data_IF_025872558267
#
_entry.id   IF_025872558267
#
_cell.length_a   1.000
_cell.length_b   1.000
_cell.length_c   1.000
_cell.angle_alpha   90.00
_cell.angle_beta   90.00
_cell.angle_gamma   90.00
#
_symmetry.space_group_name_H-M   'P 1'
#
loop_
_entity.id
_entity.type
_entity.pdbx_description
1 polymer ?
#
# COMPACT_ATOMS: atom_id res chain seq x y z
N UNK A 1 18.67 -23.58 3.55
CA UNK A 1 17.24 -23.77 2.25
C UNK A 1 17.25 -22.22 1.61
N UNK A 2 17.50 -21.78 0.59
CA UNK A 2 16.73 -20.64 0.03
C UNK A 2 15.34 -21.05 -0.48
N UNK A 3 14.56 -20.26 -0.39
CA UNK A 3 13.29 -20.62 -1.19
C UNK A 3 13.60 -20.17 -2.97
N UNK A 4 13.17 -21.38 -3.58
CA UNK A 4 13.21 -20.45 -5.13
C UNK A 4 11.94 -20.20 -5.25
N UNK A 5 12.73 -18.40 -5.98
CA UNK A 5 11.77 -17.40 -6.74
C UNK A 5 12.19 -17.80 -7.80
N UNK A 6 10.92 -17.74 -8.48
CA UNK A 6 10.95 -17.75 -10.30
C UNK A 6 10.49 -16.02 -10.61
N UNK A 7 11.88 -15.57 -10.77
CA UNK A 7 11.74 -14.04 -11.40
C UNK A 7 11.63 -13.85 -12.83
N UNK A 8 10.37 -13.41 -13.62
CA UNK A 8 10.10 -12.89 -14.91
C UNK A 8 12.22 -12.40 -15.49
N UNK A 9 12.16 -13.21 -16.22
CA UNK A 9 13.54 -12.51 -17.12
C UNK A 9 13.33 -11.33 -17.18
N UNK A 10 12.11 -10.75 -17.63
CA UNK A 10 12.49 -9.17 -18.09
C UNK A 10 12.80 -8.68 -16.69
N UNK A 11 12.57 -8.69 -15.91
CA UNK A 11 12.91 -8.14 -14.38
C UNK A 11 14.32 -7.41 -14.14
N UNK A 12 15.58 -8.48 -14.98
CA UNK A 12 16.49 -8.01 -14.61
C UNK A 12 17.49 -8.34 -16.21
N UNK A 13 16.25 -7.82 -17.05
CA UNK A 13 16.80 -7.55 -18.46
C UNK A 13 17.63 -5.91 -18.37
N UNK A 14 18.72 -5.71 -19.70
CA UNK A 14 19.89 -4.52 -19.58
C UNK A 14 18.67 -3.53 -19.69
N UNK A 15 17.54 -3.69 -20.24
CA UNK A 15 16.55 -2.55 -20.67
C UNK A 15 15.94 -2.12 -19.54
N UNK A 16 15.51 -2.61 -18.75
CA UNK A 16 14.95 -2.46 -17.13
C UNK A 16 16.32 -2.07 -16.44
N UNK A 17 17.11 -2.48 -16.50
CA UNK A 17 18.27 -1.92 -15.08
C UNK A 17 19.10 -0.79 -15.93
N UNK A 18 18.85 -0.12 -17.09
CA UNK A 18 18.95 1.28 -17.24
C UNK A 18 17.78 2.12 -16.88
N UNK A 19 16.27 1.87 -17.30
CA UNK A 19 15.61 2.13 -16.84
C UNK A 19 15.32 2.19 -15.44
N UNK A 20 15.76 1.83 -14.49
CA UNK A 20 15.87 2.03 -13.02
C UNK A 20 17.49 2.84 -12.85
N UNK A 21 18.58 2.82 -13.28
CA UNK A 21 19.62 3.69 -13.16
C UNK A 21 19.32 5.07 -14.01
N UNK A 22 17.90 5.37 -14.73
CA UNK A 22 18.00 6.75 -15.39
C UNK A 22 16.78 7.62 -14.02
N UNK A 23 15.80 6.42 -14.03
CA UNK A 23 14.98 6.79 -12.60
C UNK A 23 15.92 7.26 -11.48
N UNK A 24 17.06 6.44 -11.04
CA UNK A 24 17.79 6.85 -10.18
C UNK A 24 18.69 7.91 -10.12
N UNK A 25 18.73 8.77 -10.93
CA UNK A 25 20.09 9.68 -11.95
C UNK A 25 18.45 10.58 -11.08
N UNK A 26 17.22 10.60 -11.90
CA UNK A 26 16.51 11.47 -11.80
C UNK A 26 15.53 12.02 -10.46
N UNK A 27 15.58 10.87 -9.62
CA UNK A 27 14.89 10.78 -8.20
C UNK A 27 16.35 11.36 -7.33
N UNK A 28 17.55 11.15 -7.46
CA UNK A 28 18.69 11.81 -7.01
C UNK A 28 19.21 13.15 -7.21
N UNK A 29 18.28 13.72 -8.28
CA UNK A 29 18.65 14.60 -9.05
C UNK A 29 16.81 16.11 -8.73
N UNK A 30 15.92 14.93 -8.11
CA UNK A 30 15.09 16.37 -8.10
C UNK A 30 14.10 15.45 -6.45
N UNK A 31 14.73 14.59 -5.44
CA UNK A 31 14.27 14.92 -4.02
C UNK A 31 14.22 15.88 -2.98
N UNK A 32 15.16 17.14 -3.52
CA UNK A 32 15.48 18.06 -3.23
C UNK A 32 14.50 19.37 -3.70
N UNK A 33 14.04 19.03 -4.75
CA UNK A 33 13.22 20.03 -5.56
C UNK A 33 11.43 19.69 -5.14
N UNK A 34 11.19 18.64 -5.54
CA UNK A 34 9.92 18.49 -5.05
C UNK A 34 9.78 17.96 -3.87
N UNK A 35 8.21 17.87 -3.40
CA UNK A 35 8.04 16.87 -2.25
C UNK A 35 7.66 15.63 -3.27
N UNK A 36 8.41 14.31 -3.08
CA UNK A 36 7.91 13.36 -3.51
C UNK A 36 6.97 12.37 -2.64
N UNK A 37 5.71 12.50 -3.42
CA UNK A 37 4.33 11.75 -2.50
C UNK A 37 4.24 10.12 -3.34
N UNK A 38 5.11 9.30 -2.57
CA UNK A 38 4.42 7.69 -3.14
C UNK A 38 3.52 7.05 -3.00
N UNK A 39 3.00 6.74 -3.96
CA UNK A 39 1.16 6.34 -4.03
C UNK A 39 1.47 4.82 -4.29
N UNK A 40 0.59 3.95 -3.78
CA UNK A 40 0.61 2.49 -3.56
C UNK A 40 -0.41 1.82 -3.08
N UNK A 41 -0.80 0.66 -3.21
CA UNK A 41 -2.09 -0.35 -2.74
C UNK A 41 -1.61 -1.70 -2.07
N UNK A 42 -1.76 -2.15 -1.00
CA UNK A 42 -1.89 -3.54 -0.92
C UNK A 42 -3.22 -3.94 -0.36
N UNK A 43 -3.25 -5.19 -0.86
CA UNK A 43 -4.61 -6.20 -0.57
C UNK A 43 -4.31 -6.79 0.78
N UNK A 44 -5.76 -6.53 1.19
CA UNK A 44 -5.31 -7.61 2.42
C UNK A 44 -7.03 -8.41 2.36
N UNK A 45 -6.64 -9.57 2.94
CA UNK A 45 -7.61 -10.22 3.34
C UNK A 45 -7.93 -10.40 5.19
N UNK A 46 -9.07 -10.10 5.15
CA UNK A 46 -9.47 -10.15 6.70
C UNK A 46 -9.44 -11.32 7.25
N UNK A 47 -8.95 -12.34 6.78
CA UNK A 47 -8.52 -13.90 7.35
C UNK A 47 -7.60 -13.89 7.67
N UNK A 48 -6.22 -12.88 7.20
CA UNK A 48 -4.94 -12.70 7.90
C UNK A 48 -4.70 -12.40 8.96
N UNK A 49 -4.52 -13.97 9.55
CA UNK A 49 -4.07 -14.26 11.05
C UNK A 49 -2.71 -14.48 11.19
N UNK A 50 -2.18 -14.36 12.60
CA UNK A 50 -1.15 -14.91 12.76
C UNK A 50 -0.40 -16.10 12.61
N UNK A 51 0.46 -16.39 11.86
CA UNK A 51 1.44 -17.71 11.75
C UNK A 51 2.00 -18.19 12.90
N UNK A 52 2.46 -17.73 14.18
CA UNK A 52 3.12 -18.03 15.23
C UNK A 52 2.46 -17.39 15.77
N UNK A 53 2.18 -18.87 16.99
CA UNK A 53 1.69 -18.27 18.44
C UNK A 53 2.30 -19.21 19.61
N UNK A 54 2.21 -19.18 20.82
CA UNK A 54 3.06 -19.46 21.83
C UNK A 54 1.79 -21.15 22.86
N UNK A 55 1.98 -21.75 22.43
CA UNK A 55 1.77 -23.35 23.63
C UNK A 55 2.55 -23.50 24.64
N UNK A 56 2.22 -23.70 25.62
CA UNK A 56 2.59 -24.75 27.16
C UNK A 56 3.45 -26.07 26.59
N UNK A 57 4.65 -25.77 27.01
CA UNK A 57 5.47 -26.74 26.91
C UNK A 57 4.84 -28.43 26.39
N UNK A 58 5.09 -29.26 25.92
CA UNK A 58 4.18 -30.30 25.25
C UNK A 58 2.71 -29.98 24.59
N UNK A 59 2.44 -28.82 24.00
CA UNK A 59 0.98 -28.61 23.71
C UNK A 59 1.14 -28.05 22.24
N UNK A 60 0.79 -28.17 21.01
CA UNK A 60 0.71 -28.10 19.71
C UNK A 60 -0.18 -26.41 19.98
N UNK A 61 0.25 -25.10 19.46
CA UNK A 61 -0.95 -24.20 19.10
C UNK A 61 -1.72 -24.78 18.13
N UNK A 62 -2.72 -25.11 18.47
CA UNK A 62 -3.95 -25.00 17.34
C UNK A 62 -4.94 -24.26 17.77
N UNK A 63 -5.48 -23.84 16.30
CA UNK A 63 -6.24 -22.54 16.35
C UNK A 63 -7.48 -23.56 15.36
N UNK A 64 -8.92 -23.00 16.07
CA UNK A 64 -10.01 -23.69 15.15
C UNK A 64 -10.29 -22.22 14.14
N UNK A 65 -10.51 -22.71 13.25
CA UNK A 65 -10.57 -21.76 12.48
C UNK A 65 -11.99 -22.20 11.15
N UNK A 66 -13.19 -21.51 11.22
CA UNK A 66 -14.50 -21.53 10.28
C UNK A 66 -13.77 -20.96 8.87
N UNK A 67 -14.08 -22.12 7.46
CA UNK A 67 -13.22 -21.46 6.04
C UNK A 67 -14.45 -20.68 5.38
N UNK A 68 -14.26 -19.32 5.94
CA UNK A 68 -15.25 -18.13 5.15
C UNK A 68 -14.48 -17.61 4.48
N UNK A 69 -14.64 -17.60 3.20
CA UNK A 69 -13.92 -16.50 2.39
C UNK A 69 -14.89 -15.14 2.37
N UNK A 70 -13.95 -13.87 2.86
CA UNK A 70 -14.14 -12.29 2.75
C UNK A 70 -14.08 -11.69 1.55
N UNK A 71 -14.43 -10.42 1.57
CA UNK A 71 -14.36 -10.00 0.69
C UNK A 71 -12.38 -9.49 0.29
N UNK A 72 -11.49 -9.43 -0.50
CA UNK A 72 -10.42 -8.72 -0.65
C UNK A 72 -10.73 -6.95 -0.05
N UNK A 73 -9.84 -6.57 0.70
CA UNK A 73 -9.87 -5.09 0.98
C UNK A 73 -8.45 -4.78 0.55
N UNK A 74 -8.83 -3.34 -0.21
CA UNK A 74 -7.74 -2.67 -0.70
C UNK A 74 -7.59 -1.84 0.33
N UNK A 75 -6.17 -1.52 0.66
CA UNK A 75 -5.55 -0.04 1.26
C UNK A 75 -4.38 0.31 0.81
N UNK A 76 -5.09 1.83 0.21
CA UNK A 76 -3.79 2.69 -0.97
C UNK A 76 -3.47 4.01 0.27
N UNK A 77 -2.06 3.91 0.24
CA UNK A 77 -1.20 4.80 0.79
C UNK A 77 -0.55 6.11 -0.19
N UNK A 78 -0.52 7.42 1.11
CA UNK A 78 0.38 8.07 -0.02
C UNK A 78 0.82 8.76 1.17
N UNK A 79 2.58 8.57 0.51
CA UNK A 79 3.87 8.64 1.68
C UNK A 79 4.80 9.82 0.92
N UNK A 80 4.85 11.24 2.08
CA UNK A 80 5.61 11.39 1.77
C UNK A 80 7.04 11.07 2.19
N UNK A 81 8.15 11.77 1.16
CA UNK A 81 9.69 11.42 1.57
C UNK A 81 9.88 12.51 2.68
N UNK A 82 8.79 13.49 2.82
CA UNK A 82 9.78 14.39 3.80
C UNK A 82 8.71 14.67 4.99
N UNK A 83 7.45 14.30 5.04
CA UNK A 83 6.40 14.56 5.35
C UNK A 83 5.62 13.53 6.15
N UNK A 84 6.18 11.87 5.77
CA UNK A 84 5.37 10.80 5.95
C UNK A 84 4.04 10.59 5.14
N UNK A 85 3.01 9.58 5.82
CA UNK A 85 1.64 9.71 5.36
C UNK A 85 1.10 10.49 5.49
N UNK A 86 0.64 10.65 4.16
CA UNK A 86 -0.47 12.09 3.95
C UNK A 86 -1.64 11.88 3.64
N UNK A 87 -1.89 10.36 3.30
CA UNK A 87 -3.31 10.06 3.35
C UNK A 87 -3.30 8.47 3.25
N UNK A 88 -4.21 7.66 3.54
CA UNK A 88 -4.80 6.65 3.45
C UNK A 88 -6.12 6.35 3.30
N UNK A 89 -6.29 4.92 2.30
CA UNK A 89 -8.38 4.72 2.18
C UNK A 89 -8.10 3.31 2.25
N UNK A 90 -8.95 3.21 2.74
CA UNK A 90 -9.53 1.42 2.81
C UNK A 90 -11.05 1.10 2.24
N UNK A 91 -10.74 0.50 1.06
CA UNK A 91 -12.04 0.09 0.39
C UNK A 91 -11.90 -1.67 -0.01
N UNK A 92 -13.06 -1.90 0.18
CA UNK A 92 -13.52 -3.47 -0.52
C UNK A 92 -12.96 -3.56 -2.24
N UNK A 93 -12.57 -4.42 -2.38
CA UNK A 93 -12.30 -4.68 -3.45
C UNK A 93 -11.38 -4.04 -4.83
N UNK A 94 -11.00 -4.34 -6.12
CA UNK A 94 -9.71 -4.40 -6.31
C UNK A 94 -9.45 -2.17 -6.66
N UNK A 95 -8.32 -1.76 -7.19
CA UNK A 95 -8.19 -0.40 -7.46
C UNK A 95 -8.70 -0.25 -9.15
N UNK A 96 -9.41 1.17 -9.17
CA UNK A 96 -9.74 1.39 -10.33
C UNK A 96 -9.20 2.54 -10.97
N UNK A 97 -9.10 2.83 -12.50
CA UNK A 97 -8.53 4.01 -12.75
C UNK A 97 -9.58 5.48 -12.28
N UNK A 98 -10.68 5.49 -11.88
CA UNK A 98 -11.51 6.10 -11.01
C UNK A 98 -11.51 6.76 -9.60
N UNK A 99 -11.18 5.52 -9.04
CA UNK A 99 -10.87 5.79 -7.10
C UNK A 99 -9.34 6.06 -7.33
N UNK A 100 -8.77 5.79 -7.99
CA UNK A 100 -7.04 6.19 -8.13
C UNK A 100 -6.94 7.74 -8.47
N UNK A 101 -8.14 7.96 -9.19
CA UNK A 101 -7.99 9.57 -9.57
C UNK A 101 -8.82 10.09 -8.65
N UNK A 102 -9.55 9.75 -8.10
CA UNK A 102 -10.53 10.06 -6.70
C UNK A 102 -9.56 10.37 -5.64
N UNK A 103 -8.36 9.71 -5.25
CA UNK A 103 -7.04 9.51 -4.41
C UNK A 103 -6.11 10.27 -4.41
N UNK A 104 -6.08 10.57 -5.59
CA UNK A 104 -4.64 12.00 -6.70
C UNK A 104 -5.49 13.01 -5.95
N UNK A 105 -6.64 12.77 -6.86
CA UNK A 105 -7.08 14.60 -6.30
C UNK A 105 -7.47 15.36 -5.08
N UNK A 106 -8.09 13.84 -3.76
CA UNK A 106 -7.99 13.85 -2.53
C UNK A 106 -6.83 14.60 -1.94
N UNK A 107 -5.49 13.96 -2.07
CA UNK A 107 -4.81 13.56 -1.64
C UNK A 107 -3.59 15.28 -2.23
N UNK A 108 -4.35 15.95 -3.62
CA UNK A 108 -3.85 17.19 -3.76
C UNK A 108 -4.43 18.18 -2.97
N UNK A 109 -6.05 18.28 -2.88
CA UNK A 109 -6.22 19.15 -1.83
C UNK A 109 -6.31 19.14 -0.78
N UNK A 110 -5.95 18.26 -0.19
CA UNK A 110 -5.38 18.15 1.45
C UNK A 110 -4.08 18.20 1.76
N UNK A 111 -3.01 18.92 0.62
CA UNK A 111 -1.77 18.76 0.62
C UNK A 111 -1.55 20.23 0.18
N UNK A 112 -1.03 20.52 1.38
CA UNK A 112 -0.89 22.08 1.63
C UNK A 112 0.90 22.04 1.44
N UNK A 113 1.62 21.90 -0.10
CA UNK A 113 2.87 21.77 0.10
C UNK A 113 3.78 23.30 -0.21
N UNK A 114 5.02 23.51 0.37
CA UNK A 114 5.61 24.31 0.99
C UNK A 114 6.44 24.21 -0.64
N UNK A 115 6.46 23.39 -1.74
CA UNK A 115 6.92 23.56 -2.73
C UNK A 115 6.28 22.25 -4.16
N UNK A 116 7.19 22.34 -5.13
CA UNK A 116 6.11 21.53 -5.94
C UNK A 116 6.00 19.88 -5.83
N UNK A 117 4.57 19.11 -6.21
CA UNK A 117 4.75 17.57 -5.70
C UNK A 117 5.29 17.13 -7.10
N UNK A 118 5.61 15.62 -6.43
CA UNK A 118 5.69 14.95 -7.84
C UNK A 118 4.91 13.42 -6.97
N UNK A 119 4.17 13.24 -7.48
CA UNK A 119 3.34 11.75 -7.81
C UNK A 119 4.51 10.53 -8.11
N UNK A 120 4.32 9.40 -7.03
CA UNK A 120 5.16 8.33 -7.74
C UNK A 120 4.47 7.76 -7.71
N UNK A 121 4.67 6.39 -8.72
CA UNK A 121 3.36 5.14 -8.58
C UNK A 121 4.08 4.39 -9.78
N UNK A 122 3.59 3.02 -9.67
CA UNK A 122 3.91 2.01 -10.72
C UNK A 122 3.58 2.53 -12.31
N UNK A 123 3.17 1.91 -12.83
CA UNK A 123 2.91 1.93 -14.36
C UNK A 123 1.22 0.54 -14.44
N UNK A 124 0.61 0.15 -13.30
CA UNK A 124 -0.17 -0.42 -13.63
C UNK A 124 -1.85 0.26 -14.10
N UNK A 125 -2.22 -0.75 -14.66
CA UNK A 125 -3.19 -0.47 -15.61
C UNK A 125 -4.24 0.35 -15.38
N UNK A 126 -4.52 0.66 -14.08
CA UNK A 126 -5.35 1.42 -13.01
C UNK A 126 -4.83 3.02 -13.29
N UNK A 127 -3.46 2.95 -13.11
CA UNK A 127 -2.80 4.17 -13.05
C UNK A 127 -2.49 4.72 -13.97
N UNK A 128 -2.05 4.23 -15.39
CA UNK A 128 -2.17 4.16 -16.78
C UNK A 128 -3.03 5.09 -17.10
N UNK A 129 -4.83 4.59 -16.98
CA UNK A 129 -5.48 4.81 -16.86
C UNK A 129 -6.29 6.28 -15.79
N UNK A 130 -5.47 6.53 -15.86
CA UNK A 130 -5.40 7.60 -14.06
C UNK A 130 -4.50 8.63 -15.48
N UNK A 131 -3.72 8.64 -16.14
CA UNK A 131 -3.13 10.20 -16.62
C UNK A 131 -3.91 11.02 -17.13
N UNK A 132 -5.30 10.26 -17.45
CA UNK A 132 -5.91 11.23 -17.93
C UNK A 132 -6.69 12.62 -16.98
N UNK A 133 -6.25 12.61 -15.57
CA UNK A 133 -6.27 13.72 -15.02
C UNK A 133 -5.89 14.67 -14.69
N UNK A 134 -6.20 16.21 -14.78
CA UNK A 134 -5.82 17.00 -14.84
C UNK A 134 -5.39 17.33 -13.61
N UNK A 135 -3.99 17.55 -13.14
CA UNK A 135 -3.63 17.63 -11.85
C UNK A 135 -3.72 19.18 -11.74
N UNK A 136 -3.59 19.65 -10.31
CA UNK A 136 -3.58 20.87 -10.16
C UNK A 136 -1.90 21.96 -10.25
N UNK A 137 -1.90 22.95 -10.72
CA UNK A 137 -0.71 23.98 -10.92
C UNK A 137 0.56 22.79 -9.52
N UNK A 138 1.40 22.76 -10.06
CA UNK A 138 2.23 22.30 -9.27
C UNK A 138 2.63 20.92 -8.44
N UNK A 139 1.84 20.28 -9.21
CA UNK A 139 1.89 18.33 -8.78
C UNK A 139 2.28 18.05 -10.74
N UNK A 140 2.79 16.91 -10.14
CA UNK A 140 3.36 16.21 -11.56
C UNK A 140 3.69 14.55 -11.05
N UNK A 141 3.56 13.64 -12.13
CA UNK A 141 3.35 12.34 -11.81
C UNK A 141 5.64 11.73 -12.42
N UNK A 142 5.26 10.85 -12.13
CA UNK A 142 6.78 9.97 -12.39
C UNK A 142 6.42 8.30 -12.35
N UNK A 143 6.73 8.01 -12.87
CA UNK A 143 6.61 6.05 -12.83
C UNK A 143 7.80 5.98 -12.18
N UNK A 144 7.57 4.36 -11.40
CA UNK A 144 8.44 3.54 -11.15
C UNK A 144 9.14 2.55 -12.09
N UNK A 145 10.14 2.52 -12.54
CA UNK A 145 10.77 1.25 -13.37
C UNK A 145 10.12 0.36 -13.17
N UNK A 146 9.37 -0.56 -13.92
CA UNK A 146 9.06 -1.89 -14.01
C UNK A 146 9.88 -2.92 -13.09
N UNK A 147 9.21 -3.72 -11.91
CA UNK A 147 9.63 -4.87 -11.38
C UNK A 147 10.59 -4.05 -10.44
N UNK A 148 10.08 -2.65 -9.76
CA UNK A 148 11.48 -1.93 -8.73
C UNK A 148 10.31 -1.64 -7.61
N UNK A 149 9.55 -2.57 -6.90
CA UNK A 149 8.99 -2.09 -5.78
C UNK A 149 10.02 -1.58 -4.41
N UNK A 150 11.20 -2.31 -4.76
CA UNK A 150 12.41 -1.54 -3.31
C UNK A 150 12.44 0.07 -3.80
N UNK A 151 12.25 0.55 -4.84
CA UNK A 151 12.63 1.95 -4.99
C UNK A 151 10.88 2.83 -4.78
N UNK A 152 10.00 2.13 -3.86
CA UNK A 152 9.00 2.70 -3.48
C UNK A 152 8.85 2.44 -2.06
N UNK A 153 8.51 3.98 -1.68
CA UNK A 153 8.65 3.97 0.02
C UNK A 153 6.98 3.15 0.83
N UNK A 154 6.15 3.46 0.31
CA UNK A 154 5.15 2.88 0.59
C UNK A 154 5.05 1.29 0.94
N UNK A 155 6.15 0.41 0.73
CA UNK A 155 6.53 -1.00 0.52
C UNK A 155 6.72 -1.39 1.84
N UNK A 156 7.51 -0.08 2.88
CA UNK A 156 7.68 -0.35 4.43
C UNK A 156 6.62 0.17 5.09
N UNK A 157 5.69 1.33 4.78
CA UNK A 157 4.47 1.84 5.92
C UNK A 157 3.83 0.36 5.42
N UNK A 158 3.32 -0.18 4.19
CA UNK A 158 2.53 -1.25 4.22
C UNK A 158 2.95 -2.40 5.38
N UNK A 159 4.27 -3.17 5.08
CA UNK A 159 4.90 -3.64 6.38
C UNK A 159 4.56 -3.66 6.91
N UNK A 160 5.34 -2.26 8.15
CA UNK A 160 4.29 -1.67 9.68
C UNK A 160 3.19 -1.76 9.68
N UNK A 161 2.42 -1.33 9.09
CA UNK A 161 1.20 -1.48 8.77
C UNK A 161 0.15 -2.82 8.76
N UNK A 162 0.60 -3.40 7.96
CA UNK A 162 0.17 -5.02 8.02
C UNK A 162 0.69 -5.71 9.43
N UNK A 163 2.10 -5.45 10.02
CA UNK A 163 2.12 -5.73 11.22
C UNK A 163 1.31 -5.43 12.53
N UNK A 164 0.95 -4.31 12.46
CA UNK A 164 0.28 -3.68 13.35
C UNK A 164 -1.64 -4.11 13.45
N UNK A 165 -1.64 -4.15 12.05
CA UNK A 165 -3.42 -4.80 11.80
C UNK A 165 -3.32 -6.68 12.25
N UNK A 166 -2.01 -7.08 11.87
CA UNK A 166 -2.20 -8.58 12.27
C UNK A 166 -2.46 -8.84 13.62
N UNK A 167 -1.51 -7.43 14.56
CA UNK A 167 -1.40 -7.67 15.99
C UNK A 167 -3.03 -7.66 16.72
N UNK A 168 -3.73 -6.25 16.18
CA UNK A 168 -4.61 -5.38 16.16
C UNK A 168 -6.05 -6.97 16.08
N UNK A 169 -6.00 -7.83 14.86
CA UNK A 169 -6.83 -8.75 14.75
C UNK A 169 -6.78 -10.32 15.59
N UNK A 170 -5.50 -10.36 15.64
CA UNK A 170 -5.42 -10.97 17.03
C UNK A 170 -6.36 -10.80 18.65
N UNK A 171 -6.71 -9.63 18.98
CA UNK A 171 -7.27 -9.22 19.91
C UNK A 171 -8.91 -8.67 19.84
N UNK A 172 -9.26 -8.71 18.12
CA UNK A 172 -10.67 -8.59 17.47
C UNK A 172 -11.22 -10.42 18.32
N UNK A 173 -12.00 -10.00 19.09
CA UNK A 173 -13.26 -11.41 19.37
C UNK A 173 -13.71 -12.27 18.53
N UNK A 174 -14.12 -13.62 18.15
CA UNK A 174 -14.06 -14.44 16.66
C UNK A 174 -15.96 -13.88 16.41
N UNK A 175 -16.68 -13.53 17.17
CA UNK A 175 -17.96 -13.07 17.03
C UNK A 175 -17.93 -11.47 16.15
N UNK A 176 -17.22 -10.67 16.12
CA UNK A 176 -17.34 -9.68 15.38
C UNK A 176 -17.18 -10.21 13.52
N UNK A 177 -16.36 -11.26 13.77
CA UNK A 177 -16.26 -11.54 12.11
C UNK A 177 -18.07 -12.17 11.54
N UNK A 178 -18.87 -12.54 12.59
CA UNK A 178 -20.24 -12.91 12.48
C UNK A 178 -21.10 -11.81 12.22
N UNK A 179 -20.97 -10.45 12.24
CA UNK A 179 -20.97 -9.62 11.87
C UNK A 179 -21.09 -9.13 10.07
N UNK A 180 -22.45 -8.25 10.05
CA UNK A 180 -22.48 -7.85 8.45
C UNK A 180 -21.23 -7.00 8.27
N UNK A 181 -21.00 -7.21 6.89
CA UNK A 181 -19.44 -6.40 6.42
C UNK A 181 -19.64 -5.25 6.90
N UNK A 182 -20.06 -4.27 6.35
CA UNK A 182 -20.90 -2.98 7.34
C UNK A 182 -20.38 -2.77 8.37
N UNK A 183 -21.01 -3.02 8.98
CA UNK A 183 -20.58 -2.78 10.86
C UNK A 183 -19.51 -3.04 11.36
N UNK A 184 -19.09 -4.55 10.75
CA UNK A 184 -17.56 -5.16 11.11
C UNK A 184 -16.57 -3.42 10.80
N UNK A 185 -16.67 -3.45 9.41
CA UNK A 185 -15.67 -2.31 8.97
C UNK A 185 -15.93 -1.12 9.36
N UNK A 186 -17.12 -0.47 9.75
CA UNK A 186 -16.86 0.67 10.80
C UNK A 186 -16.25 0.55 12.03
N UNK A 187 -16.45 -0.84 13.01
CA UNK A 187 -15.74 -1.09 13.65
C UNK A 187 -14.11 -1.08 13.49
N UNK A 188 -13.93 -1.73 12.18
CA UNK A 188 -12.07 -1.82 12.20
C UNK A 188 -11.50 -0.33 10.86
N UNK A 189 -12.00 -0.24 10.67
CA UNK A 189 -11.86 1.11 9.92
C UNK A 189 -10.86 2.07 10.69
N UNK A 190 -11.87 2.84 12.01
CA UNK A 190 -11.67 3.39 12.96
C UNK A 190 -10.34 2.95 13.41
N UNK A 191 -9.95 1.55 14.06
CA UNK A 191 -8.88 1.42 14.55
C UNK A 191 -7.91 1.12 13.63
N UNK A 192 -7.89 0.88 12.18
CA UNK A 192 -7.09 0.93 11.17
C UNK A 192 -6.28 1.83 10.77
N UNK A 193 -7.07 3.04 10.44
CA UNK A 193 -6.91 4.32 10.54
C UNK A 193 -6.13 4.87 11.44
N UNK A 194 -5.66 4.44 13.00
CA UNK A 194 -5.17 4.99 13.88
C UNK A 194 -3.54 4.42 13.58
N UNK A 195 -3.37 3.75 13.37
CA UNK A 195 -2.26 2.57 13.10
C UNK A 195 -0.82 3.07 12.79
N UNK A 196 -1.17 4.02 12.04
CA UNK A 196 0.65 5.14 11.75
C UNK A 196 0.85 6.51 12.32
N UNK A 197 0.29 6.30 13.89
CA UNK A 197 0.02 7.59 14.21
C UNK A 197 0.71 7.23 15.72
#
# INVERSE_FOLDING_TARGET
MKKLEDAPAERNSDATKNQRFEYCQWLMGNIQRFDLIFVDEAGINLWLKRTRDRARRGERAVRVVQGRRDHNLTMTFAVSARAGLIHQDLFQGGMTAERFNSFLNHVSEINQPEMEVCFVFDDARAHMQAQNLELPEGFNIKYLPPYSPFLNICENAFSIWKQALKTRLAEVREQTFDQPFDERMATLSLQFKRLLW
#
